data_IF_443847289534
#
_entry.id   IF_443847289534
#
_cell.length_a   1.000
_cell.length_b   1.000
_cell.length_c   1.000
_cell.angle_alpha   90.00
_cell.angle_beta   90.00
_cell.angle_gamma   90.00
#
_symmetry.space_group_name_H-M   'P 1'
#
loop_
_entity.id
_entity.type
_entity.pdbx_description
1 polymer ?
#
# COMPACT_ATOMS: atom_id res chain seq x y z
N UNK A 1 -1.91 -28.64 -10.56
CA UNK A 1 -2.83 -27.85 -11.40
C UNK A 1 -3.28 -26.69 -11.14
N UNK A 2 -2.67 -25.10 -11.46
CA UNK A 2 -3.28 -23.70 -10.72
C UNK A 2 -4.39 -23.22 -11.55
N UNK A 3 -5.54 -23.34 -11.36
CA UNK A 3 -6.35 -23.24 -11.92
C UNK A 3 -6.59 -21.12 -12.21
N UNK A 4 -6.26 -20.72 -13.08
CA UNK A 4 -6.13 -19.21 -13.20
C UNK A 4 -8.01 -18.48 -13.51
N UNK A 5 -8.11 -18.58 -12.45
CA UNK A 5 -9.21 -17.69 -12.40
C UNK A 5 -9.32 -16.28 -12.55
N UNK A 6 -9.37 -16.12 -14.39
CA UNK A 6 -8.99 -14.30 -14.51
C UNK A 6 -9.87 -13.42 -14.06
N UNK A 7 -9.28 -12.68 -12.74
CA UNK A 7 -9.77 -11.83 -12.08
C UNK A 7 -8.62 -11.25 -11.65
N UNK A 8 -7.51 -11.25 -11.97
CA UNK A 8 -6.05 -10.55 -11.65
C UNK A 8 -6.86 -8.61 -10.86
N UNK A 9 -8.03 -8.71 -10.41
CA UNK A 9 -8.29 -7.45 -9.20
C UNK A 9 -8.58 -7.84 -7.98
N UNK A 10 -8.00 -7.18 -6.95
CA UNK A 10 -8.58 -7.59 -5.79
C UNK A 10 -9.62 -6.75 -6.12
N UNK A 11 -10.87 -7.05 -5.41
CA UNK A 11 -11.68 -6.58 -4.92
C UNK A 11 -11.75 -6.24 -3.02
N UNK A 12 -11.48 -4.61 -2.97
CA UNK A 12 -11.27 -4.02 -1.61
C UNK A 12 -9.79 -3.47 -1.25
N UNK A 13 -10.25 -2.57 -0.54
CA UNK A 13 -9.08 -2.00 -0.49
C UNK A 13 -8.21 -2.98 0.67
N UNK A 14 -6.74 -2.91 0.12
CA UNK A 14 -5.65 -4.05 0.81
C UNK A 14 -5.70 -3.52 2.64
N UNK A 15 -6.33 -4.43 3.10
CA UNK A 15 -6.03 -4.08 4.38
C UNK A 15 -4.55 -4.13 5.29
N UNK A 16 -4.30 -4.95 5.14
CA UNK A 16 -2.75 -5.44 5.37
C UNK A 16 -1.76 -4.25 4.62
N UNK A 17 -1.96 -3.47 4.17
CA UNK A 17 -0.81 -2.12 3.71
C UNK A 17 -1.12 -1.14 3.79
N UNK A 18 -0.70 -0.22 4.35
CA UNK A 18 -0.78 1.48 3.81
C UNK A 18 0.26 2.06 3.41
N UNK A 19 -0.20 2.75 3.00
CA UNK A 19 0.76 3.90 2.50
C UNK A 19 0.81 5.58 3.00
N UNK A 20 2.39 5.63 3.02
CA UNK A 20 2.74 6.84 3.38
C UNK A 20 3.65 7.88 2.17
N UNK A 21 3.19 9.49 2.87
CA UNK A 21 4.20 9.87 1.83
C UNK A 21 5.25 10.49 2.53
N UNK A 22 6.73 10.00 1.47
CA UNK A 22 7.83 10.48 2.06
C UNK A 22 7.92 11.87 1.46
N UNK A 23 7.95 12.43 2.61
CA UNK A 23 8.43 14.22 2.61
C UNK A 23 9.80 14.41 2.13
N UNK A 24 10.53 13.57 1.77
CA UNK A 24 11.95 14.24 1.35
C UNK A 24 11.68 14.29 -0.18
N UNK A 25 10.77 13.31 -0.95
CA UNK A 25 10.83 13.20 -2.55
C UNK A 25 9.65 13.20 -3.00
N UNK A 26 8.11 13.41 -2.26
CA UNK A 26 6.86 13.73 -2.30
C UNK A 26 6.13 11.89 -2.67
N UNK A 27 7.22 11.03 -2.76
CA UNK A 27 6.61 9.56 -3.51
C UNK A 27 6.25 8.85 -2.13
N UNK A 28 4.63 8.10 -2.69
CA UNK A 28 4.03 7.06 -2.00
C UNK A 28 5.11 5.82 -1.62
N UNK A 29 5.05 5.31 -0.31
CA UNK A 29 5.35 4.01 -0.02
C UNK A 29 4.65 3.27 0.88
N UNK A 30 4.74 2.05 0.11
CA UNK A 30 3.93 1.21 1.10
C UNK A 30 4.55 0.40 2.40
N UNK A 31 3.84 0.49 3.14
CA UNK A 31 3.92 -0.43 4.67
C UNK A 31 3.22 -1.28 4.75
N UNK A 32 4.02 -2.25 5.26
CA UNK A 32 3.08 -3.93 5.74
C UNK A 32 2.99 -3.39 7.06
N UNK A 33 1.59 -3.92 7.17
CA UNK A 33 1.02 -3.42 8.82
C UNK A 33 1.54 -4.33 10.05
N UNK A 34 2.17 -5.30 9.91
CA UNK A 34 1.64 -6.33 10.47
C UNK A 34 3.36 -6.41 10.87
N UNK A 35 4.12 -6.09 10.52
CA UNK A 35 6.09 -6.14 10.86
C UNK A 35 5.71 -4.91 10.21
N UNK A 36 5.88 -3.50 9.69
CA UNK A 36 5.87 -2.07 9.84
C UNK A 36 7.08 -1.76 8.82
N UNK A 37 7.35 -3.01 8.32
CA UNK A 37 8.52 -2.72 6.65
C UNK A 37 8.10 -2.33 5.52
N UNK A 38 9.30 -1.50 4.55
CA UNK A 38 8.36 -0.67 3.78
C UNK A 38 8.84 -1.60 2.89
N UNK A 39 7.85 -2.07 2.02
CA UNK A 39 7.88 -2.68 0.91
C UNK A 39 8.13 -2.42 -0.43
N UNK A 40 7.69 -1.32 -1.06
CA UNK A 40 7.59 -0.86 -2.25
C UNK A 40 7.09 0.97 -2.52
N UNK A 41 8.26 1.62 -3.40
CA UNK A 41 7.89 3.37 -3.23
C UNK A 41 7.42 3.34 -4.99
N UNK A 42 6.57 4.20 -5.03
CA UNK A 42 6.33 4.94 -6.67
C UNK A 42 7.47 6.21 -6.64
N UNK A 43 7.32 5.75 -8.17
CA UNK A 43 7.98 7.04 -8.24
C UNK A 43 7.54 7.97 -8.96
N UNK A 44 6.14 7.98 -9.19
CA UNK A 44 5.36 8.93 -10.09
C UNK A 44 4.87 10.20 -8.84
N UNK A 45 5.09 9.95 -7.68
CA UNK A 45 5.04 10.83 -6.79
C UNK A 45 2.63 10.75 -6.51
N UNK A 46 2.12 9.82 -6.94
CA UNK A 46 0.63 9.31 -6.52
C UNK A 46 0.40 8.15 -5.67
N UNK A 47 -0.71 8.29 -5.15
CA UNK A 47 -0.82 6.87 -3.96
C UNK A 47 -0.84 5.82 -5.04
N UNK A 48 -0.94 4.97 -4.30
CA UNK A 48 -1.38 3.67 -4.38
C UNK A 48 -2.84 3.27 -4.90
N UNK A 49 -3.44 2.97 -5.68
CA UNK A 49 -4.72 2.87 -5.67
C UNK A 49 -4.68 1.56 -4.93
N UNK A 50 -5.90 1.45 -4.49
CA UNK A 50 -6.49 0.78 -3.46
C UNK A 50 -6.21 -0.12 -2.51
N UNK A 51 -5.11 1.34 -2.11
CA UNK A 51 -4.14 0.81 -0.62
C UNK A 51 -4.43 2.26 0.17
N UNK A 52 -4.78 2.26 1.39
CA UNK A 52 -5.39 3.22 2.34
C UNK A 52 -4.33 3.91 2.69
N UNK A 53 -4.18 5.13 3.12
CA UNK A 53 -3.64 6.28 3.69
C UNK A 53 -2.73 6.38 4.96
N UNK A 54 -2.01 5.96 5.44
CA UNK A 54 -0.99 5.95 6.89
C UNK A 54 -1.98 7.17 7.30
N UNK A 55 -3.01 7.16 8.11
CA UNK A 55 -3.71 8.27 9.08
C UNK A 55 -2.56 8.33 10.34
N UNK A 56 -1.55 8.89 10.55
CA UNK A 56 -1.38 9.60 12.01
C UNK A 56 -1.54 9.93 12.72
N UNK A 57 -2.27 8.89 13.99
CA UNK A 57 -2.26 9.25 14.98
C UNK A 57 -1.94 7.99 15.84
N UNK A 58 -0.83 7.24 15.48
CA UNK A 58 -0.50 5.76 16.32
C UNK A 58 -1.13 4.68 16.33
N UNK A 59 -1.85 4.03 16.11
CA UNK A 59 -3.06 3.09 16.01
C UNK A 59 -3.33 2.65 17.65
N UNK A 60 -4.38 2.90 17.82
CA UNK A 60 -5.41 2.56 18.91
C UNK A 60 -5.21 0.74 19.42
#
# INVERSE_FOLDING_TARGET
MATNTGHDSRKGSVRDRTQVQNPKNGNYTKRDTDNGQFIDQKQDGTPFKGVAKEVDKRRK
#
